data_IF_479244963771
#
_entry.id   IF_479244963771
#
_cell.length_a   1.000
_cell.length_b   1.000
_cell.length_c   1.000
_cell.angle_alpha   90.00
_cell.angle_beta   90.00
_cell.angle_gamma   90.00
#
_symmetry.space_group_name_H-M   'P 1'
#
loop_
_entity.id
_entity.type
_entity.pdbx_description
1 polymer ?
#
# COMPACT_ATOMS: atom_id res chain seq x y z
N UNK A 1 17.59 -25.00 11.56
CA UNK A 1 18.14 -23.85 10.32
C UNK A 1 17.45 -22.45 10.13
N UNK A 2 18.04 -21.38 10.90
CA UNK A 2 17.23 -20.26 11.08
C UNK A 2 16.36 -19.77 9.26
N UNK A 3 17.05 -19.43 8.04
CA UNK A 3 16.66 -19.41 6.72
C UNK A 3 14.88 -20.42 6.88
N UNK A 4 15.43 -21.16 6.92
CA UNK A 4 14.09 -21.95 7.20
C UNK A 4 12.94 -21.82 7.93
N UNK A 5 13.00 -21.37 9.37
CA UNK A 5 12.37 -20.91 10.24
C UNK A 5 11.67 -19.63 9.47
N UNK A 6 12.71 -18.44 9.14
CA UNK A 6 12.14 -17.19 8.27
C UNK A 6 11.39 -17.17 7.05
N UNK A 7 11.41 -18.50 6.66
CA UNK A 7 10.35 -18.41 5.14
C UNK A 7 8.87 -19.22 5.92
N UNK A 8 9.12 -20.03 6.73
CA UNK A 8 7.80 -20.55 7.58
C UNK A 8 6.94 -19.26 8.13
N UNK A 9 7.69 -18.39 8.68
CA UNK A 9 6.88 -17.52 9.45
C UNK A 9 6.48 -16.09 8.22
N UNK A 10 7.33 -16.23 7.15
CA UNK A 10 6.99 -15.21 5.76
C UNK A 10 5.35 -16.08 5.25
N UNK A 11 5.75 -16.97 5.39
CA UNK A 11 4.33 -17.95 4.40
C UNK A 11 3.85 -18.61 5.59
N UNK A 12 3.08 -17.80 6.68
CA UNK A 12 2.42 -18.04 7.36
C UNK A 12 2.15 -19.18 8.56
N UNK A 13 3.12 -20.47 8.53
CA UNK A 13 3.26 -21.58 9.18
C UNK A 13 2.84 -21.47 10.31
N UNK A 14 2.94 -20.39 11.17
CA UNK A 14 3.02 -20.03 12.13
C UNK A 14 2.00 -19.18 13.23
N UNK A 15 0.93 -19.19 12.21
CA UNK A 15 0.30 -18.06 12.26
C UNK A 15 -1.01 -18.54 13.25
N UNK A 16 -0.87 -19.91 13.43
CA UNK A 16 -1.71 -20.43 14.74
C UNK A 16 -1.23 -20.45 16.08
N UNK A 17 0.41 -20.17 16.33
CA UNK A 17 1.13 -19.82 17.48
C UNK A 17 1.11 -18.14 17.47
N UNK A 18 1.41 -17.34 16.80
CA UNK A 18 1.33 -16.03 16.97
C UNK A 18 0.87 -15.47 15.56
N UNK A 19 -0.29 -14.44 16.02
CA UNK A 19 -0.82 -14.03 14.29
C UNK A 19 0.22 -12.87 13.98
N UNK A 20 0.99 -12.09 14.84
CA UNK A 20 1.89 -11.04 13.76
C UNK A 20 3.31 -11.73 13.61
N UNK A 21 3.49 -11.57 12.23
CA UNK A 21 4.71 -12.46 11.62
C UNK A 21 5.34 -11.35 11.69
N UNK A 22 5.14 -10.28 11.83
CA UNK A 22 6.53 -8.70 12.35
C UNK A 22 7.21 -9.53 13.67
N UNK A 23 6.64 -9.54 14.60
CA UNK A 23 6.51 -10.19 15.94
C UNK A 23 7.79 -11.56 15.93
N UNK A 24 7.35 -12.12 15.16
CA UNK A 24 7.91 -13.66 15.29
C UNK A 24 9.01 -13.62 14.27
N UNK A 25 9.73 -12.74 13.41
CA UNK A 25 10.71 -12.75 12.39
C UNK A 25 11.28 -11.30 13.35
N UNK A 26 10.91 -10.68 13.95
CA UNK A 26 12.08 -9.90 15.07
C UNK A 26 12.60 -10.61 16.53
N UNK A 27 11.85 -12.09 16.24
CA UNK A 27 12.07 -12.99 17.72
C UNK A 27 13.31 -13.77 17.46
N UNK A 28 13.26 -14.17 15.92
CA UNK A 28 14.04 -15.38 15.72
C UNK A 28 15.07 -15.70 16.39
N UNK A 29 16.30 -14.95 16.72
CA UNK A 29 17.36 -14.64 17.38
C UNK A 29 17.43 -15.12 18.47
N UNK A 30 16.34 -14.44 19.24
CA UNK A 30 16.03 -15.07 20.67
C UNK A 30 15.59 -16.30 20.51
N UNK A 31 14.80 -16.96 19.87
CA UNK A 31 14.33 -18.17 20.09
C UNK A 31 15.66 -19.24 19.29
N UNK A 32 16.17 -18.77 18.94
CA UNK A 32 17.44 -19.90 18.65
C UNK A 32 18.28 -19.71 19.68
N UNK A 33 18.87 -18.64 20.13
CA UNK A 33 19.93 -18.30 21.56
C UNK A 33 19.34 -19.10 22.82
N UNK A 34 17.41 -18.78 22.96
CA UNK A 34 17.24 -19.70 24.06
C UNK A 34 16.85 -21.35 23.72
N UNK A 35 17.05 -21.60 22.47
CA UNK A 35 16.79 -22.85 22.20
C UNK A 35 18.16 -23.70 22.31
N UNK A 36 19.11 -23.40 21.97
CA UNK A 36 20.49 -23.48 22.27
C UNK A 36 21.37 -23.16 23.44
N UNK A 37 20.37 -22.17 24.73
CA UNK A 37 20.49 -21.93 25.66
C UNK A 37 19.88 -23.54 26.90
N UNK A 38 18.85 -23.70 25.92
CA UNK A 38 17.78 -24.94 26.99
C UNK A 38 18.65 -26.34 26.53
N UNK A 39 19.17 -26.50 25.41
CA UNK A 39 20.16 -27.46 25.08
C UNK A 39 21.19 -27.67 25.88
N UNK A 40 22.20 -26.52 25.86
CA UNK A 40 23.16 -26.62 26.98
C UNK A 40 23.02 -26.95 28.29
N UNK A 41 21.51 -26.70 29.00
CA UNK A 41 21.68 -27.18 30.49
C UNK A 41 20.45 -28.05 30.29
N UNK A 42 20.11 -28.76 29.30
CA UNK A 42 19.05 -30.18 29.24
C UNK A 42 20.90 -31.18 29.56
N UNK A 43 22.25 -31.22 29.18
CA UNK A 43 23.30 -31.82 29.26
C UNK A 43 24.08 -31.58 30.97
N UNK A 44 23.90 -30.42 31.52
CA UNK A 44 23.82 -29.91 32.96
C UNK A 44 22.94 -30.66 33.95
N UNK A 45 23.06 -31.94 34.46
CA UNK A 45 22.42 -32.36 35.55
C UNK A 45 23.69 -31.45 36.41
N UNK A 46 22.61 -30.70 36.88
CA UNK A 46 23.48 -29.78 37.66
C UNK A 46 23.87 -30.61 39.28
N UNK A 47 24.58 -30.58 39.83
CA UNK A 47 25.03 -30.99 41.35
C UNK A 47 24.13 -30.79 42.00
N UNK A 48 23.07 -29.30 42.23
CA UNK A 48 22.55 -29.02 43.15
C UNK A 48 20.69 -29.42 42.67
N UNK A 49 20.63 -30.15 41.62
CA UNK A 49 18.83 -30.85 41.59
C UNK A 49 18.66 -31.90 42.41
N UNK A 50 19.65 -32.11 43.55
CA UNK A 50 19.34 -33.54 44.07
C UNK A 50 18.99 -32.56 45.59
N UNK A 51 18.67 -31.76 45.46
CA UNK A 51 17.75 -30.83 47.03
C UNK A 51 16.34 -30.50 46.23
N UNK A 52 15.53 -31.21 46.88
CA UNK A 52 14.18 -31.58 46.44
C UNK A 52 13.07 -30.01 46.97
N UNK A 53 14.01 -28.88 46.32
CA UNK A 53 12.96 -28.08 46.61
C UNK A 53 12.98 -27.17 45.55
N UNK A 54 11.80 -27.72 44.96
CA UNK A 54 11.29 -27.42 43.59
C UNK A 54 11.41 -26.29 42.73
N UNK A 55 12.35 -25.22 43.09
CA UNK A 55 12.67 -24.49 42.02
C UNK A 55 13.93 -25.09 40.96
N UNK A 56 13.66 -25.85 39.90
CA UNK A 56 14.43 -26.28 39.14
C UNK A 56 14.69 -25.03 38.13
N UNK A 57 15.78 -24.67 37.52
CA UNK A 57 16.42 -23.80 36.97
C UNK A 57 15.65 -23.39 35.91
N UNK A 58 14.39 -23.16 35.88
CA UNK A 58 13.41 -22.70 34.18
C UNK A 58 14.15 -21.46 33.77
N UNK A 59 14.76 -21.65 32.62
CA UNK A 59 15.33 -20.42 32.40
C UNK A 59 14.30 -20.01 31.44
N UNK A 60 13.80 -18.98 31.78
CA UNK A 60 12.65 -17.82 31.95
C UNK A 60 12.21 -17.52 30.87
N UNK A 61 11.21 -18.15 29.56
CA UNK A 61 11.18 -17.79 28.39
C UNK A 61 11.27 -16.50 27.96
N UNK A 62 12.53 -15.92 26.78
CA UNK A 62 12.26 -14.67 26.56
C UNK A 62 10.78 -14.00 26.25
N UNK A 63 10.80 -12.86 26.20
CA UNK A 63 9.79 -12.10 25.87
C UNK A 63 9.84 -12.08 24.06
N UNK A 64 8.64 -11.84 23.51
CA UNK A 64 8.84 -11.53 22.02
C UNK A 64 9.13 -10.42 21.74
N UNK A 65 10.22 -10.12 20.58
CA UNK A 65 10.81 -8.61 20.69
C UNK A 65 9.88 -7.86 19.83
N UNK A 66 9.66 -6.71 20.15
CA UNK A 66 8.15 -5.70 19.79
C UNK A 66 8.52 -5.16 17.95
N UNK A 67 7.67 -5.60 17.05
CA UNK A 67 7.54 -5.11 16.08
C UNK A 67 6.43 -4.37 15.63
N UNK A 68 6.43 -3.67 14.71
CA UNK A 68 5.25 -3.17 13.58
C UNK A 68 4.75 -4.05 13.12
N UNK A 69 3.47 -4.23 12.93
CA UNK A 69 2.87 -5.75 12.55
C UNK A 69 2.99 -5.29 10.71
N UNK A 70 3.10 -6.02 10.01
CA UNK A 70 3.25 -5.37 8.42
C UNK A 70 1.42 -5.64 8.22
N UNK A 71 1.21 -4.28 6.87
CA UNK A 71 0.29 -4.16 6.35
C UNK A 71 0.01 -5.40 5.71
N UNK A 72 -1.56 -5.43 5.00
CA UNK A 72 -1.26 -6.25 3.97
C UNK A 72 -0.64 -6.00 3.05
N UNK A 73 -0.49 -5.45 2.29
CA UNK A 73 1.18 -5.42 1.06
C UNK A 73 2.10 -5.89 1.43
N UNK A 74 2.83 -5.47 2.23
CA UNK A 74 3.63 -6.36 3.11
C UNK A 74 3.70 -7.69 3.16
N UNK A 75 2.78 -7.96 3.91
CA UNK A 75 2.38 -9.44 3.99
C UNK A 75 2.45 -10.09 2.90
N UNK A 76 1.97 -9.69 1.79
CA UNK A 76 1.96 -10.25 0.55
C UNK A 76 2.77 -10.20 -0.37
N UNK A 77 3.76 -9.40 0.16
CA UNK A 77 5.28 -9.36 -0.46
C UNK A 77 5.76 -10.82 0.06
N UNK A 78 6.20 -10.73 1.93
CA UNK A 78 7.07 -11.90 2.47
C UNK A 78 6.31 -13.07 1.66
N UNK A 79 4.90 -13.50 1.73
CA UNK A 79 4.27 -14.32 0.90
C UNK A 79 5.49 -15.00 0.15
N UNK A 80 5.26 -13.96 -1.28
CA UNK A 80 5.38 -13.75 -2.32
C UNK A 80 7.26 -14.59 -2.30
N UNK A 81 7.99 -13.72 -1.59
CA UNK A 81 9.22 -13.95 -1.72
C UNK A 81 9.50 -15.65 -0.69
N UNK A 82 8.69 -15.59 -0.22
CA UNK A 82 8.84 -17.40 0.77
C UNK A 82 8.68 -18.63 -0.23
N UNK A 83 7.06 -18.19 -0.91
CA UNK A 83 6.70 -19.16 -1.58
C UNK A 83 6.64 -19.22 -3.12
N UNK A 84 7.10 -18.11 -3.48
CA UNK A 84 7.04 -17.60 -5.08
C UNK A 84 5.66 -16.62 -5.32
N UNK A 85 4.46 -16.98 -4.38
CA UNK A 85 2.67 -16.68 -4.70
C UNK A 85 2.61 -15.85 -3.67
N UNK A 86 1.43 -14.87 -3.87
CA UNK A 86 0.46 -14.45 -2.69
C UNK A 86 -0.57 -15.36 -2.05
N UNK A 87 -0.04 -15.75 -0.96
CA UNK A 87 -1.11 -17.03 -0.30
C UNK A 87 -2.58 -16.46 0.59
N UNK A 88 -2.40 -15.54 1.57
CA UNK A 88 -3.52 -14.52 1.97
C UNK A 88 -4.24 -13.24 1.36
N UNK A 89 -4.17 -13.44 0.58
CA UNK A 89 -4.95 -12.27 -0.12
C UNK A 89 -4.51 -11.68 -1.73
N UNK A 90 -5.07 -10.66 -2.19
CA UNK A 90 -4.65 -9.91 -3.12
C UNK A 90 -4.41 -8.69 -3.29
N UNK A 91 -3.08 -8.62 -3.84
CA UNK A 91 -2.31 -7.07 -3.95
C UNK A 91 -3.34 -5.71 -4.08
N UNK A 92 -4.38 -6.32 -5.19
CA UNK A 92 -4.92 -5.13 -5.40
C UNK A 92 -6.16 -4.70 -4.16
N UNK A 93 -6.51 -5.48 -3.03
CA UNK A 93 -7.32 -5.44 -1.81
C UNK A 93 -6.75 -4.11 -0.66
N UNK A 94 -5.12 -3.67 -1.18
CA UNK A 94 -4.97 -3.12 -0.04
C UNK A 94 -6.09 -1.51 -1.10
N UNK A 95 -5.57 -1.22 -1.80
CA UNK A 95 -6.01 -0.06 -2.42
C UNK A 95 -7.43 0.06 -3.41
N UNK A 96 -8.45 -1.41 -3.20
CA UNK A 96 -9.40 -1.51 -4.10
C UNK A 96 -10.50 -0.64 -3.69
N UNK A 97 -10.92 0.03 -2.15
CA UNK A 97 -11.42 0.60 -1.60
C UNK A 97 -11.68 2.17 -2.24
N UNK A 98 -10.01 2.38 -2.21
CA UNK A 98 -10.02 3.66 -3.04
C UNK A 98 -10.08 3.45 -4.43
N UNK A 99 -9.77 2.86 -5.22
CA UNK A 99 -9.49 2.97 -6.88
C UNK A 99 -10.85 2.77 -7.29
N UNK A 100 -12.01 1.61 -6.56
CA UNK A 100 -13.16 1.75 -7.00
C UNK A 100 -14.03 3.49 -6.83
N UNK A 101 -13.83 4.34 -6.60
CA UNK A 101 -14.10 5.49 -6.45
C UNK A 101 -13.98 5.99 -7.64
N UNK A 102 -12.83 5.94 -8.33
CA UNK A 102 -12.87 6.32 -10.01
C UNK A 102 -13.04 5.49 -11.04
N UNK A 103 -12.49 4.22 -10.69
CA UNK A 103 -12.53 3.26 -11.64
C UNK A 103 -13.54 2.13 -11.00
N UNK A 104 -15.04 2.69 -11.95
CA UNK A 104 -16.40 1.99 -11.59
C UNK A 104 -16.63 0.17 -11.73
N UNK A 105 -15.78 0.05 -12.87
CA UNK A 105 -16.11 -0.84 -13.52
C UNK A 105 -14.88 -2.27 -13.27
N UNK A 106 -15.48 -3.54 -12.77
CA UNK A 106 -14.44 -4.55 -12.31
C UNK A 106 -13.90 -4.94 -13.69
N UNK A 107 -12.63 -5.98 -13.73
CA UNK A 107 -12.80 -6.39 -14.48
C UNK A 107 -13.18 -7.93 -14.97
N UNK A 108 -13.97 -8.21 -14.16
CA UNK A 108 -15.28 -9.56 -14.75
C UNK A 108 -16.00 -8.82 -14.94
N UNK A 109 -16.29 -7.39 -15.40
CA UNK A 109 -17.52 -7.09 -16.25
C UNK A 109 -17.20 -6.07 -17.40
N UNK A 110 -15.94 -6.11 -17.71
CA UNK A 110 -15.30 -5.97 -18.99
C UNK A 110 -16.45 -6.40 -19.70
N UNK A 111 -16.53 -5.21 -20.94
CA UNK A 111 -17.24 -5.40 -22.08
C UNK A 111 -16.26 -4.86 -23.49
N UNK A 112 -16.52 -4.77 -24.46
CA UNK A 112 -15.89 -4.40 -25.86
C UNK A 112 -16.08 -3.07 -25.41
N UNK A 113 -15.94 -2.21 -26.16
CA UNK A 113 -15.72 -0.80 -26.63
C UNK A 113 -15.23 0.31 -27.45
N UNK A 114 -15.79 0.85 -28.40
CA UNK A 114 -15.10 1.52 -28.56
C UNK A 114 -14.19 2.66 -28.50
N UNK A 115 -14.89 3.01 -27.20
CA UNK A 115 -14.60 4.53 -26.22
C UNK A 115 -13.44 4.37 -25.49
N UNK A 116 -12.64 4.41 -24.86
CA UNK A 116 -11.23 4.36 -23.72
C UNK A 116 -12.07 4.18 -22.96
N UNK A 117 -11.76 3.31 -22.44
CA UNK A 117 -12.02 2.30 -20.87
C UNK A 117 -11.24 3.12 -19.56
N UNK A 118 -11.39 3.56 -18.29
CA UNK A 118 -10.63 3.81 -17.34
C UNK A 118 -10.32 2.26 -17.10
N UNK A 119 -9.36 1.40 -16.42
CA UNK A 119 -9.18 0.17 -16.26
C UNK A 119 -8.14 0.19 -14.59
N UNK A 120 -8.23 -0.63 -13.83
CA UNK A 120 -7.29 -0.46 -12.75
C UNK A 120 -7.05 -2.16 -12.40
N UNK A 121 -5.85 -2.65 -12.25
CA UNK A 121 -5.40 -3.96 -11.47
C UNK A 121 -3.93 -3.58 -11.48
N UNK A 122 -3.48 -4.52 -10.45
CA UNK A 122 -2.06 -5.05 -10.42
C UNK A 122 -1.46 -5.75 -11.61
N UNK A 123 -0.49 -4.95 -12.37
CA UNK A 123 0.56 -5.78 -13.08
C UNK A 123 0.92 -6.82 -13.02
N UNK A 124 0.50 -8.21 -14.06
CA UNK A 124 1.25 -9.55 -13.68
C UNK A 124 1.85 -9.68 -15.44
N UNK A 125 2.56 -10.83 -15.16
CA UNK A 125 3.34 -11.10 -16.75
C UNK A 125 4.33 -10.61 -17.98
N UNK A 126 4.48 -8.83 -17.29
CA UNK A 126 5.24 -7.84 -17.76
C UNK A 126 6.08 -8.37 -18.57
N UNK A 127 6.15 -8.01 -20.13
CA UNK A 127 7.19 -8.40 -21.12
C UNK A 127 7.42 -7.05 -21.75
N UNK A 128 8.50 -7.17 -22.43
CA UNK A 128 8.60 -6.06 -23.53
C UNK A 128 9.46 -6.49 -24.39
N UNK A 129 8.60 -6.89 -25.84
CA UNK A 129 8.71 -7.37 -27.09
C UNK A 129 9.26 -5.81 -28.22
N UNK A 130 10.34 -6.48 -28.95
CA UNK A 130 10.22 -5.93 -29.75
C UNK A 130 9.17 -5.72 -31.19
N UNK A 131 8.80 -4.88 -31.48
CA UNK A 131 7.74 -4.99 -32.26
C UNK A 131 8.20 -4.29 -33.56
N UNK A 132 7.46 -4.39 -34.84
CA UNK A 132 7.47 -3.80 -36.36
C UNK A 132 7.64 -2.51 -36.16
N UNK A 133 7.15 -1.72 -35.04
CA UNK A 133 6.94 -0.18 -34.91
C UNK A 133 7.57 0.65 -33.57
N UNK A 134 8.40 -0.21 -32.84
CA UNK A 134 9.26 0.23 -31.43
C UNK A 134 8.91 -1.04 -30.74
N UNK A 135 9.35 -1.14 -29.38
CA UNK A 135 9.24 -1.64 -28.36
C UNK A 135 7.37 -1.50 -28.20
N UNK A 136 6.97 -2.90 -27.56
CA UNK A 136 5.86 -2.85 -27.23
C UNK A 136 5.98 -3.81 -25.97
N UNK A 137 5.25 -3.25 -24.62
CA UNK A 137 5.17 -3.78 -23.14
C UNK A 137 3.37 -4.55 -23.40
N UNK A 138 3.94 -6.17 -23.23
CA UNK A 138 2.69 -6.81 -22.93
C UNK A 138 2.61 -6.94 -21.57
N UNK A 139 1.48 -7.29 -21.07
CA UNK A 139 0.80 -7.47 -19.50
C UNK A 139 -0.36 -7.77 -19.41
N UNK A 140 -0.46 -8.29 -17.97
CA UNK A 140 -1.71 -8.47 -17.44
C UNK A 140 -2.56 -7.98 -16.49
N UNK A 141 -3.37 -7.15 -16.31
CA UNK A 141 -4.12 -6.36 -15.44
C UNK A 141 -4.85 -7.38 -14.56
N UNK A 142 -4.73 -7.50 -13.28
CA UNK A 142 -5.77 -8.39 -12.40
C UNK A 142 -6.03 -7.53 -11.14
N UNK A 143 -7.55 -7.69 -10.63
CA UNK A 143 -8.33 -6.42 -10.24
C UNK A 143 -8.52 -7.32 -8.91
N UNK A 144 -8.36 -9.03 -8.70
CA UNK A 144 -8.68 -9.68 -8.18
C UNK A 144 -10.50 -10.40 -8.76
N UNK A 145 -10.85 -9.84 -9.53
CA UNK A 145 -12.23 -10.17 -9.90
C UNK A 145 -12.15 -10.80 -11.10
N UNK A 146 -10.99 -10.68 -11.95
CA UNK A 146 -10.76 -11.06 -13.34
C UNK A 146 -9.54 -10.59 -13.47
N UNK A 147 -8.69 -11.07 -14.75
CA UNK A 147 -7.60 -10.71 -15.89
C UNK A 147 -7.83 -10.39 -16.93
N UNK A 148 -7.28 -9.70 -17.11
CA UNK A 148 -7.14 -8.79 -19.05
C UNK A 148 -5.93 -8.81 -19.13
N UNK A 149 -5.69 -9.26 -20.37
CA UNK A 149 -4.34 -9.07 -21.00
C UNK A 149 -4.75 -7.52 -21.97
N UNK A 150 -3.22 -6.85 -21.40
CA UNK A 150 -3.29 -5.40 -21.96
C UNK A 150 -1.71 -5.02 -23.02
N UNK A 151 -1.64 -4.29 -23.69
CA UNK A 151 -0.27 -3.99 -24.58
C UNK A 151 -0.71 -2.55 -24.76
N UNK A 152 0.55 -1.70 -24.40
CA UNK A 152 1.45 -0.44 -24.56
C UNK A 152 2.29 -0.51 -25.55
N UNK A 153 2.04 0.39 -26.71
CA UNK A 153 3.29 1.28 -27.05
C UNK A 153 4.36 2.02 -26.42
N UNK A 154 5.67 1.71 -27.40
CA UNK A 154 6.57 2.45 -26.38
C UNK A 154 6.41 3.74 -26.43
N UNK A 155 5.68 4.47 -26.71
CA UNK A 155 5.11 6.07 -26.61
C UNK A 155 4.68 6.07 -25.04
N UNK A 156 4.11 5.11 -24.89
CA UNK A 156 2.92 5.30 -23.49
C UNK A 156 3.62 4.99 -22.48
N UNK A 157 4.73 4.16 -22.49
CA UNK A 157 5.26 3.72 -21.16
C UNK A 157 6.75 3.79 -21.08
N UNK A 158 7.42 4.45 -21.93
CA UNK A 158 9.09 5.01 -22.09
C UNK A 158 8.92 6.13 -21.28
N UNK A 159 9.91 6.07 -20.18
CA UNK A 159 9.88 7.04 -19.37
C UNK A 159 9.05 6.72 -18.29
N UNK A 160 8.16 6.26 -18.08
CA UNK A 160 6.82 6.26 -17.36
C UNK A 160 7.46 4.72 -16.15
N UNK A 161 7.33 5.65 -14.98
CA UNK A 161 7.60 4.38 -13.93
C UNK A 161 6.80 3.60 -13.30
N UNK A 162 5.28 3.87 -14.12
CA UNK A 162 3.97 3.52 -13.35
C UNK A 162 4.20 1.76 -13.60
N UNK A 163 4.66 1.16 -14.99
CA UNK A 163 4.58 0.37 -15.26
C UNK A 163 5.47 -1.00 -14.85
N UNK A 164 4.86 -1.61 -13.65
CA UNK A 164 6.23 -2.25 -13.38
C UNK A 164 5.35 -3.52 -12.34
N UNK A 165 5.87 -4.76 -12.40
CA UNK A 165 5.51 -6.26 -11.75
C UNK A 165 5.40 -5.66 -10.56
N UNK A 166 3.79 -6.65 -10.00
CA UNK A 166 3.36 -6.25 -8.84
C UNK A 166 2.89 -4.91 -8.45
N UNK A 167 2.99 -4.17 -9.14
CA UNK A 167 2.26 -2.60 -9.25
C UNK A 167 0.77 -2.07 -9.75
N UNK A 168 0.22 -1.58 -8.42
CA UNK A 168 -0.68 -0.95 -9.29
C UNK A 168 -0.63 -0.21 -10.67
N UNK A 169 -1.31 -0.02 -11.87
CA UNK A 169 -1.32 0.40 -12.71
C UNK A 169 -3.03 1.05 -12.85
N UNK A 170 -3.42 2.04 -13.24
CA UNK A 170 -5.14 2.72 -13.93
C UNK A 170 -4.09 2.80 -15.14
N UNK A 171 -4.90 2.41 -16.15
CA UNK A 171 -4.69 2.10 -17.13
C UNK A 171 -5.92 2.40 -18.27
N UNK A 172 -5.49 3.64 -19.36
CA UNK A 172 -7.06 4.03 -19.96
C UNK A 172 -6.85 3.67 -21.37
N UNK A 173 -8.07 3.09 -22.30
CA UNK A 173 -7.45 2.54 -23.55
C UNK A 173 -8.69 1.57 -24.00
N UNK A 174 -8.27 1.03 -25.28
CA UNK A 174 -9.88 0.37 -26.09
C UNK A 174 -9.80 -1.13 -25.50
N UNK A 175 -10.85 -1.46 -25.33
CA UNK A 175 -10.98 -3.02 -24.82
C UNK A 175 -11.49 -3.58 -26.42
N UNK A 176 -10.88 -4.23 -26.44
CA UNK A 176 -11.58 -5.57 -28.23
C UNK A 176 -11.35 -6.64 -27.59
N UNK A 177 -12.35 -7.25 -28.37
CA UNK A 177 -12.19 -9.14 -28.53
C UNK A 177 -11.14 -9.36 -29.37
N UNK A 178 -10.43 -10.34 -28.61
CA UNK A 178 -9.18 -10.65 -29.46
C UNK A 178 -9.32 -12.28 -29.86
N UNK A 179 -9.51 -12.10 -31.49
CA UNK A 179 -10.35 -13.81 -31.98
C UNK A 179 -9.35 -14.68 -32.09
N UNK A 180 -8.05 -14.39 -31.93
CA UNK A 180 -6.54 -15.84 -31.32
C UNK A 180 -7.21 -15.97 -30.32
N UNK A 181 -6.76 -14.98 -29.01
CA UNK A 181 -7.22 -15.60 -27.69
C UNK A 181 -8.31 -15.79 -26.97
N UNK A 182 -9.34 -15.83 -28.37
CA UNK A 182 -10.41 -15.20 -27.59
C UNK A 182 -11.29 -14.96 -26.65
N UNK A 183 -10.34 -13.61 -25.91
CA UNK A 183 -10.69 -13.14 -24.59
C UNK A 183 -10.59 -11.64 -24.82
N UNK A 184 -10.79 -10.80 -24.23
CA UNK A 184 -10.94 -9.31 -24.34
C UNK A 184 -9.48 -8.95 -23.92
N UNK A 185 -8.73 -8.01 -24.91
CA UNK A 185 -7.49 -7.21 -24.62
C UNK A 185 -7.91 -5.67 -24.33
N UNK A 186 -7.28 -5.19 -23.48
CA UNK A 186 -7.25 -3.69 -23.67
C UNK A 186 -5.97 -3.34 -24.37
N UNK A 187 -6.04 -2.31 -25.30
CA UNK A 187 -4.74 -1.58 -25.68
C UNK A 187 -4.71 -0.08 -25.23
N UNK A 188 -3.82 0.01 -24.41
CA UNK A 188 -3.95 0.96 -23.17
C UNK A 188 -2.78 1.84 -24.44
N UNK A 189 -3.61 3.32 -24.26
CA UNK A 189 -3.39 5.06 -24.29
C UNK A 189 -2.47 5.41 -23.80
N UNK A 190 -2.86 5.42 -22.28
CA UNK A 190 -1.94 6.12 -21.04
C UNK A 190 -2.35 5.46 -20.08
N UNK A 191 -1.36 5.25 -19.18
CA UNK A 191 -1.13 4.65 -17.98
C UNK A 191 -0.34 5.55 -17.11
N UNK A 192 -0.92 5.58 -15.85
CA UNK A 192 -0.64 6.26 -14.47
C UNK A 192 -0.64 5.43 -12.95
N UNK A 193 0.33 5.88 -12.43
CA UNK A 193 -0.05 5.28 -11.09
C UNK A 193 -0.71 5.83 -10.34
N UNK A 194 -0.78 5.01 -9.10
CA UNK A 194 -2.29 5.31 -8.26
C UNK A 194 -1.72 7.06 -7.13
N UNK A 195 -0.69 7.47 -7.14
CA UNK A 195 -0.50 8.89 -7.11
C UNK A 195 -1.00 10.23 -8.25
N UNK A 196 -0.61 10.02 -9.48
CA UNK A 196 -1.12 10.18 -10.49
C UNK A 196 -2.36 10.36 -10.53
N UNK A 197 -3.17 9.09 -10.28
CA UNK A 197 -4.26 8.72 -10.48
C UNK A 197 -5.15 9.92 -9.29
N UNK A 198 -4.66 9.83 -8.57
CA UNK A 198 -5.32 10.89 -6.85
C UNK A 198 -5.24 12.10 -7.32
N UNK A 199 -4.20 12.42 -8.24
CA UNK A 199 -4.41 14.13 -8.87
C UNK A 199 -5.08 14.03 -9.54
N UNK A 200 -5.22 13.38 -10.58
CA UNK A 200 -6.49 13.32 -11.84
C UNK A 200 -7.81 13.31 -11.41
N UNK A 201 -8.08 12.55 -10.27
CA UNK A 201 -10.03 11.88 -10.29
C UNK A 201 -10.25 12.57 -8.64
N UNK A 202 -9.12 12.96 -7.95
CA UNK A 202 -9.34 13.45 -6.59
C UNK A 202 -9.48 15.05 -6.43
N UNK A 203 -10.22 15.37 -5.58
CA UNK A 203 -10.53 16.95 -5.47
C UNK A 203 -9.66 17.50 -4.47
N UNK A 204 -9.54 16.83 -3.60
CA UNK A 204 -8.48 17.41 -2.25
C UNK A 204 -8.59 16.43 -1.00
N UNK A 205 -7.80 16.07 -0.56
CA UNK A 205 -7.69 15.91 1.04
C UNK A 205 -8.44 16.14 1.86
N UNK A 206 -9.63 15.08 2.72
CA UNK A 206 -10.37 15.64 4.00
C UNK A 206 -9.37 15.26 5.39
N UNK A 207 -9.09 16.26 5.89
CA UNK A 207 -8.33 16.00 7.13
C UNK A 207 -9.56 16.11 8.34
N UNK A 208 -9.67 15.27 8.91
CA UNK A 208 -10.80 15.47 9.98
C UNK A 208 -9.46 15.40 11.87
N UNK A 209 -10.26 16.61 11.95
CA UNK A 209 -9.39 16.73 13.74
C UNK A 209 -10.57 17.03 14.50
N UNK A 210 -10.31 15.95 15.57
CA UNK A 210 -11.57 15.65 16.14
C UNK A 210 -11.64 17.00 17.19
N UNK A 211 -12.34 17.50 17.84
CA UNK A 211 -12.69 18.47 18.70
C UNK A 211 -11.54 18.59 19.64
N UNK A 212 -10.98 20.08 19.38
CA UNK A 212 -9.62 20.47 20.52
C UNK A 212 -10.68 21.84 21.31
N UNK A 213 -10.10 21.67 22.59
CA UNK A 213 -10.22 22.77 23.68
C UNK A 213 -9.82 23.97 22.63
N UNK A 214 -10.72 24.81 22.81
CA UNK A 214 -10.24 26.56 22.37
C UNK A 214 -9.04 27.23 22.73
N UNK A 215 -8.31 26.62 23.32
CA UNK A 215 -6.76 26.87 23.98
C UNK A 215 -6.01 25.77 23.57
N UNK A 216 -6.69 24.46 22.50
CA UNK A 216 -5.08 23.98 22.59
C UNK A 216 -4.59 24.41 20.83
N UNK A 217 -3.40 24.32 20.94
CA UNK A 217 -2.51 24.86 19.75
C UNK A 217 -3.08 23.38 18.69
N UNK A 218 -3.88 24.03 17.34
CA UNK A 218 -3.85 22.82 16.16
C UNK A 218 -2.45 22.38 15.88
N UNK A 219 -2.39 21.33 14.86
CA UNK A 219 -1.41 20.56 14.69
C UNK A 219 -0.39 21.34 13.23
N UNK A 220 1.06 21.46 13.38
CA UNK A 220 1.31 21.87 11.92
C UNK A 220 1.88 20.73 10.97
N UNK A 221 1.15 21.70 10.00
CA UNK A 221 0.73 20.99 8.14
C UNK A 221 1.99 20.81 7.87
N UNK A 222 3.21 22.47 7.89
CA UNK A 222 3.95 23.03 7.60
C UNK A 222 4.89 21.39 6.75
N UNK A 223 5.48 20.63 8.01
CA UNK A 223 6.42 19.34 7.78
C UNK A 223 5.90 18.54 6.55
N UNK A 224 4.54 18.40 6.34
CA UNK A 224 4.59 17.95 5.51
C UNK A 224 4.39 17.95 3.64
N UNK A 225 4.00 19.30 4.03
CA UNK A 225 3.98 19.99 2.28
C UNK A 225 5.51 20.65 2.37
N UNK A 226 6.41 20.45 2.91
CA UNK A 226 8.20 20.63 2.38
C UNK A 226 8.34 19.14 2.54
N UNK A 227 8.16 18.21 2.91
CA UNK A 227 8.38 16.68 2.54
C UNK A 227 7.94 16.35 1.18
N UNK A 228 6.92 16.41 0.97
CA UNK A 228 6.22 16.37 -0.07
C UNK A 228 5.43 17.17 -1.05
N UNK A 229 6.37 17.70 -1.54
CA UNK A 229 5.92 18.91 -2.43
C UNK A 229 5.01 18.75 -3.49
N UNK A 230 4.32 19.21 -3.91
CA UNK A 230 4.08 19.09 -5.43
C UNK A 230 4.78 18.52 -6.93
N UNK A 231 5.05 18.06 -7.51
CA UNK A 231 5.63 17.72 -8.63
C UNK A 231 5.56 18.79 -9.76
N UNK A 232 6.31 19.02 -10.29
CA UNK A 232 6.72 20.02 -11.27
C UNK A 232 6.86 19.28 -12.87
N UNK A 233 6.11 19.42 -13.26
CA UNK A 233 6.40 19.06 -14.94
C UNK A 233 6.04 19.89 -16.07
N UNK A 234 7.22 19.85 -16.95
CA UNK A 234 7.41 20.67 -17.78
C UNK A 234 6.28 19.88 -18.95
N UNK A 235 5.98 20.10 -19.66
CA UNK A 235 4.63 19.95 -21.02
C UNK A 235 5.85 20.40 -22.33
N UNK A 236 5.76 19.82 -23.46
CA UNK A 236 6.05 19.59 -24.49
C UNK A 236 6.37 21.11 -25.09
N UNK A 237 5.33 22.18 -24.94
CA UNK A 237 4.56 23.11 -24.84
C UNK A 237 5.71 24.26 -24.38
N UNK A 238 6.47 23.91 -23.25
CA UNK A 238 6.89 24.39 -21.72
C UNK A 238 5.93 25.11 -20.72
N UNK A 239 4.75 24.38 -20.95
CA UNK A 239 3.75 25.23 -19.82
C UNK A 239 4.49 24.43 -18.39
N UNK A 240 4.20 24.64 -17.16
CA UNK A 240 4.59 24.08 -16.02
C UNK A 240 3.38 24.01 -15.29
N UNK A 241 2.88 22.58 -15.43
CA UNK A 241 2.19 21.98 -14.85
C UNK A 241 2.37 21.04 -13.43
N UNK A 242 1.19 21.73 -11.92
CA UNK A 242 1.56 21.30 -10.89
C UNK A 242 0.81 20.13 -10.41
N UNK A 243 1.15 18.92 -10.18
CA UNK A 243 0.97 17.94 -9.85
C UNK A 243 0.56 17.99 -8.42
N UNK A 244 -0.31 18.76 -8.17
CA UNK A 244 -0.20 18.86 -6.33
C UNK A 244 -1.99 18.39 -6.24
N UNK A 245 -2.62 17.88 -4.34
CA UNK A 245 -3.83 17.80 -4.22
C UNK A 245 -3.81 19.20 -3.22
N UNK A 246 -5.16 19.63 -3.36
CA UNK A 246 -5.09 21.01 -2.16
C UNK A 246 -5.56 19.92 -1.11
N UNK A 247 -5.86 20.38 0.20
CA UNK A 247 -5.90 20.60 1.40
C UNK A 247 -7.29 21.21 1.95
N UNK A 248 -8.50 19.86 2.40
CA UNK A 248 -8.92 20.46 3.31
C UNK A 248 -9.23 19.99 4.88
N UNK A 249 -9.37 21.01 5.87
CA UNK A 249 -9.19 20.68 7.08
C UNK A 249 -10.34 20.73 7.82
N UNK A 250 -11.45 19.75 8.23
CA UNK A 250 -12.79 20.05 8.91
C UNK A 250 -12.10 19.77 10.56
N UNK A 251 -12.38 20.49 11.07
CA UNK A 251 -12.10 20.58 13.06
C UNK A 251 -13.29 21.13 13.48
N UNK A 252 -13.69 20.29 14.74
CA UNK A 252 -14.25 20.39 16.01
C UNK A 252 -14.02 21.71 16.73
N UNK A 253 -14.55 22.57 17.40
CA UNK A 253 -13.74 23.40 18.71
C UNK A 253 -14.82 23.32 19.91
N UNK A 254 -14.40 22.22 20.63
CA UNK A 254 -15.22 22.51 21.97
C UNK A 254 -15.25 23.77 22.37
N UNK A 255 -16.56 24.26 22.62
CA UNK A 255 -16.52 25.67 23.88
C UNK A 255 -16.68 25.55 25.13
N UNK A 256 -16.51 26.38 25.46
CA UNK A 256 -16.62 26.89 27.35
C UNK A 256 -18.19 25.84 27.77
N UNK A 257 -18.70 26.28 27.19
CA UNK A 257 -20.02 25.76 27.43
C UNK A 257 -20.58 24.05 27.32
N UNK A 258 -19.53 23.77 26.70
CA UNK A 258 -19.58 22.29 26.32
C UNK A 258 -20.20 21.82 24.36
N UNK A 259 -20.68 23.00 23.98
CA UNK A 259 -20.61 22.77 22.79
C UNK A 259 -19.66 22.59 21.58
N UNK A 260 -20.01 21.97 20.39
CA UNK A 260 -18.96 21.59 19.73
C UNK A 260 -19.39 22.26 18.52
N UNK A 261 -18.55 23.20 18.00
CA UNK A 261 -18.67 24.09 16.49
C UNK A 261 -18.01 23.49 15.55
N UNK A 262 -18.40 22.62 14.32
CA UNK A 262 -17.61 22.29 13.51
C UNK A 262 -17.87 22.75 11.96
N UNK A 263 -16.29 23.49 11.98
CA UNK A 263 -15.99 24.39 10.67
C UNK A 263 -15.16 23.27 9.47
N UNK A 264 -15.00 23.22 8.02
CA UNK A 264 -14.49 22.99 7.32
C UNK A 264 -13.25 24.31 6.34
N UNK A 265 -12.13 23.94 6.47
CA UNK A 265 -11.14 25.34 6.11
C UNK A 265 -10.76 24.89 4.94
N UNK A 266 -10.66 25.38 3.81
CA UNK A 266 -9.77 25.41 2.42
C UNK A 266 -8.75 25.87 3.02
N UNK A 267 -7.54 25.33 2.74
CA UNK A 267 -6.25 26.00 2.59
C UNK A 267 -5.77 26.61 1.46
N UNK A 268 -4.95 27.29 1.63
CA UNK A 268 -4.69 28.44 0.82
C UNK A 268 -4.07 27.51 -0.55
N UNK A 269 -3.93 27.99 -2.33
CA UNK A 269 -3.47 27.07 -3.33
C UNK A 269 -2.33 26.92 -3.35
N UNK A 270 -1.29 27.68 -2.60
CA UNK A 270 -0.16 27.14 -2.44
C UNK A 270 0.14 25.74 -1.58
N UNK A 271 -0.90 25.58 -0.20
CA UNK A 271 -0.91 24.15 0.30
C UNK A 271 -1.28 23.24 -0.37
N UNK A 272 -0.48 22.99 -1.75
CA UNK A 272 -0.82 21.69 -2.01
C UNK A 272 0.71 20.55 -2.15
N UNK A 273 0.42 19.18 -1.61
CA UNK A 273 1.41 18.42 -1.40
C UNK A 273 1.30 16.94 -3.03
N UNK A 274 2.56 16.39 -3.17
CA UNK A 274 2.18 15.62 -4.06
C UNK A 274 1.27 14.05 -2.95
N UNK A 275 0.49 13.59 -3.94
CA UNK A 275 -0.42 12.59 -3.02
C UNK A 275 -0.04 10.76 -3.33
N UNK A 276 1.38 11.07 -2.67
CA UNK A 276 2.33 9.81 -2.55
C UNK A 276 1.51 8.70 -1.81
N UNK A 277 1.61 7.22 -1.32
CA UNK A 277 1.21 6.92 -0.36
C UNK A 277 1.89 7.22 0.86
N UNK A 278 3.27 7.91 0.75
CA UNK A 278 4.30 8.41 1.82
C UNK A 278 4.09 9.61 2.58
N UNK A 279 3.65 10.14 1.35
CA UNK A 279 2.67 11.49 1.82
C UNK A 279 1.60 11.29 3.15
N UNK A 280 0.23 10.27 2.24
CA UNK A 280 -0.66 10.00 2.76
C UNK A 280 -0.54 9.27 4.45
N UNK A 281 0.92 8.51 4.54
CA UNK A 281 1.62 8.06 6.14
C UNK A 281 1.83 9.25 6.89
N UNK A 282 2.36 10.04 6.33
CA UNK A 282 2.70 11.17 6.89
C UNK A 282 1.66 12.43 7.66
N UNK A 283 0.33 12.27 6.27
CA UNK A 283 -0.73 12.82 7.00
C UNK A 283 -1.25 12.19 8.12
N UNK A 284 -1.53 11.29 8.02
CA UNK A 284 -1.53 9.81 9.26
C UNK A 284 -1.18 9.78 10.28
N UNK A 285 0.11 10.13 10.40
CA UNK A 285 0.60 9.89 11.50
C UNK A 285 1.30 11.07 12.21
N UNK A 286 0.67 12.32 11.74
CA UNK A 286 0.12 13.45 12.75
C UNK A 286 -0.80 13.53 13.19
N UNK A 287 -1.79 12.45 12.96
CA UNK A 287 -3.17 12.53 13.16
C UNK A 287 -3.46 10.96 13.85
N UNK A 288 -3.10 10.93 15.02
CA UNK A 288 -3.50 9.68 15.47
C UNK A 288 -4.67 9.18 15.78
N UNK A 289 -5.73 10.10 16.11
CA UNK A 289 -7.09 10.10 16.71
C UNK A 289 -7.72 10.84 15.40
N UNK A 290 -7.35 11.50 14.28
CA UNK A 290 -7.95 11.94 13.02
C UNK A 290 -8.54 11.05 11.70
N UNK A 291 -8.84 11.75 10.58
CA UNK A 291 -9.15 10.66 9.88
C UNK A 291 -8.56 11.60 8.53
N UNK A 292 -7.71 10.95 7.78
CA UNK A 292 -7.26 11.08 6.77
C UNK A 292 -7.37 10.27 5.08
N UNK A 293 -8.59 11.00 4.32
CA UNK A 293 -8.75 10.36 2.79
C UNK A 293 -9.52 11.42 1.81
N UNK A 294 -8.54 11.09 0.67
CA UNK A 294 -9.10 11.71 -0.79
C UNK A 294 -9.94 11.36 -0.77
N UNK A 295 -10.78 12.75 -1.18
CA UNK A 295 -12.20 13.09 -1.89
C UNK A 295 -12.09 12.71 -3.00
N UNK A 296 -13.16 12.03 -3.74
CA UNK A 296 -13.17 12.00 -5.15
C UNK A 296 -14.32 12.40 -5.79
N UNK A 297 -14.46 12.86 -6.92
CA UNK A 297 -15.76 13.22 -7.65
C UNK A 297 -17.02 12.39 -7.82
N UNK A 298 -17.66 12.59 -7.15
CA UNK A 298 -18.58 11.44 -7.21
C UNK A 298 -19.02 10.71 -5.68
N UNK A 299 -18.14 10.72 -5.39
CA UNK A 299 -18.69 10.64 -3.60
C UNK A 299 -19.34 11.34 -2.53
#
# INVERSE_FOLDING_TARGET
NKRTVEALIKAGAFDRLHLDRATLLASIDLAFDYALAQEANTHQVGLFDLTDDGHGSSTQEPALAEATPWDLRERLQQEKAALGFHLSGHLFDACANEVRRFVQTPLAHLEESREPQLLAGIVCDLRIINGNRGKLALFRLDDGSATVEASADESVFSGNTALKEDALLVAQGRVQFDRFSGALRLNAQNIIDLPTARHRFGKHLLVQIGPLAASEPGPSFSRVFSDHPPQRTTTDSGDVLMRGLPVRVRLGIRSNDGSIVEGTLALNEDCQFYPSDAALASWTALLPQGQVHVVYSGS
#
